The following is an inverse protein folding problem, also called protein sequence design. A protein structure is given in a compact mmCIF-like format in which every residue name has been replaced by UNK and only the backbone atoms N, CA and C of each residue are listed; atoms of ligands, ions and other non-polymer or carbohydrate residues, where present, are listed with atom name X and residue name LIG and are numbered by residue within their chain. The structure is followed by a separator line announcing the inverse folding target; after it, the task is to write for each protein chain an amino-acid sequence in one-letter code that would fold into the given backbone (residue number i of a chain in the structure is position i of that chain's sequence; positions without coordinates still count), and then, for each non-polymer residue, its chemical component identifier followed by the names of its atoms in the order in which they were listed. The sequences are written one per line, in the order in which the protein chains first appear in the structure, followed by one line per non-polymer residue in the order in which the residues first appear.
data_IF_147031599589
#
_entry.id   IF_147031599589
#
_cell.length_a   1.000
_cell.length_b   1.000
_cell.length_c   1.000
_cell.angle_alpha   90.00
_cell.angle_beta   90.00
_cell.angle_gamma   90.00
#
_symmetry.space_group_name_H-M   'P 1'
#
loop_
_entity.id
_entity.type
_entity.pdbx_description
1 polymer ?
#
# COMPACT_ATOMS: atom_id res chain seq x y z
N UNK A 1 -51.17 19.16 1.17
CA UNK A 1 -50.17 18.71 1.98
C UNK A 1 -50.20 17.12 1.39
N UNK A 2 -49.39 16.97 1.17
CA UNK A 2 -48.70 15.58 0.73
C UNK A 2 -48.11 15.00 1.52
N UNK A 3 -48.29 13.42 2.39
CA UNK A 3 -48.36 12.70 3.13
C UNK A 3 -46.64 12.26 2.97
N UNK A 4 -45.45 12.78 3.97
CA UNK A 4 -44.34 12.44 4.12
C UNK A 4 -44.06 11.33 5.11
N UNK A 5 -45.07 10.38 5.17
CA UNK A 5 -45.42 9.16 6.56
C UNK A 5 -44.58 8.58 5.93
N UNK A 6 -44.76 7.68 4.37
CA UNK A 6 -44.34 6.61 3.67
C UNK A 6 -42.55 6.58 3.83
N UNK A 7 -41.70 7.68 3.36
CA UNK A 7 -40.79 7.87 3.63
C UNK A 7 -40.22 7.92 4.85
N UNK A 8 -40.29 8.47 5.57
CA UNK A 8 -40.03 7.98 7.41
C UNK A 8 -39.65 7.23 7.68
N UNK A 9 -40.86 6.12 7.79
CA UNK A 9 -40.88 4.98 7.94
C UNK A 9 -40.05 4.03 7.13
N UNK A 10 -39.24 4.12 5.80
CA UNK A 10 -38.19 3.26 6.01
C UNK A 10 -36.45 3.59 6.07
N UNK A 11 -36.85 4.96 6.28
CA UNK A 11 -35.57 5.28 6.87
C UNK A 11 -35.44 5.34 8.45
N UNK A 12 -36.46 4.92 9.17
CA UNK A 12 -35.82 4.63 10.77
C UNK A 12 -35.87 2.79 10.62
N UNK A 13 -36.60 2.37 9.84
CA UNK A 13 -36.38 0.69 9.85
C UNK A 13 -34.78 0.23 9.24
N UNK A 14 -34.75 1.60 8.36
CA UNK A 14 -33.29 0.89 7.45
C UNK A 14 -31.94 1.27 9.17
N UNK A 15 -32.16 2.17 9.97
CA UNK A 15 -31.10 3.08 10.64
C UNK A 15 -31.30 1.71 12.01
N UNK A 16 -32.86 1.06 12.28
CA UNK A 16 -32.75 0.20 13.30
C UNK A 16 -32.12 -0.84 12.78
N UNK A 17 -31.95 -1.51 11.65
CA UNK A 17 -31.29 -2.77 11.30
C UNK A 17 -29.31 -2.14 11.56
N UNK A 18 -29.26 -1.18 11.02
CA UNK A 18 -28.05 -0.69 10.79
C UNK A 18 -27.04 -0.88 12.33
N UNK A 19 -28.21 -0.04 13.19
CA UNK A 19 -27.85 -0.13 15.18
C UNK A 19 -27.48 -1.99 15.53
N UNK A 20 -28.29 -2.90 14.85
CA UNK A 20 -29.13 -3.95 15.36
C UNK A 20 -27.42 -4.61 14.81
N UNK A 21 -27.02 -4.32 13.52
CA UNK A 21 -26.21 -5.10 12.92
C UNK A 21 -24.67 -4.66 13.88
N UNK A 22 -24.71 -3.28 14.22
CA UNK A 22 -23.38 -2.44 15.33
C UNK A 22 -23.44 -3.27 16.50
N UNK A 23 -24.47 -3.54 17.15
CA UNK A 23 -24.36 -4.14 18.38
C UNK A 23 -24.05 -6.12 18.50
N UNK A 24 -24.53 -6.14 17.27
CA UNK A 24 -24.36 -7.58 17.03
C UNK A 24 -22.40 -7.79 16.89
N UNK A 25 -21.73 -6.96 16.26
CA UNK A 25 -20.29 -7.05 15.55
C UNK A 25 -20.04 -6.28 16.98
N UNK A 26 -20.22 -5.35 17.69
CA UNK A 26 -19.71 -5.27 19.04
C UNK A 26 -20.08 -6.55 20.15
N UNK A 27 -20.99 -7.18 20.49
CA UNK A 27 -20.70 -8.51 21.12
C UNK A 27 -19.48 -9.25 20.91
N UNK A 28 -19.49 -9.37 19.23
CA UNK A 28 -18.41 -10.17 18.92
C UNK A 28 -17.29 -10.15 19.44
N UNK A 29 -16.70 -8.91 18.87
CA UNK A 29 -15.28 -7.89 19.58
C UNK A 29 -15.44 -8.12 20.84
N UNK A 30 -16.40 -8.13 21.90
CA UNK A 30 -15.92 -8.00 23.11
C UNK A 30 -16.36 -9.81 23.76
N UNK A 31 -15.57 -10.51 23.45
CA UNK A 31 -16.20 -11.91 23.77
C UNK A 31 -14.73 -12.12 24.99
N UNK A 32 -15.00 -13.22 26.29
CA UNK A 32 -14.63 -13.13 27.37
C UNK A 32 -12.78 -13.57 27.75
N UNK A 33 -12.40 -12.96 28.80
CA UNK A 33 -10.75 -12.89 28.28
C UNK A 33 -10.78 -14.60 28.66
N UNK A 34 -9.32 -15.10 27.90
CA UNK A 34 -8.79 -16.50 28.26
C UNK A 34 -8.06 -16.35 29.66
N UNK A 35 -8.90 -17.49 30.26
CA UNK A 35 -7.92 -18.03 31.41
C UNK A 35 -7.70 -19.73 31.06
N UNK A 36 -6.96 -19.75 31.31
CA UNK A 36 -6.17 -21.20 31.32
C UNK A 36 -6.72 -22.60 31.36
N UNK A 37 -6.47 -23.65 30.77
CA UNK A 37 -7.66 -25.32 30.96
C UNK A 37 -6.92 -25.56 31.99
N UNK A 38 -8.32 -26.42 32.76
CA UNK A 38 -7.85 -27.98 33.48
C UNK A 38 -8.90 -28.85 33.53
N UNK A 39 -8.31 -30.18 33.86
CA UNK A 39 -9.45 -32.02 32.89
C UNK A 39 -10.60 -31.91 33.56
N UNK A 40 -11.18 -32.10 32.34
CA UNK A 40 -12.47 -33.45 33.12
C UNK A 40 -12.23 -34.08 34.72
N UNK A 41 -13.17 -34.60 35.29
CA UNK A 41 -14.48 -35.23 35.01
C UNK A 41 -15.45 -35.26 36.41
N UNK A 42 -16.73 -36.06 36.46
CA UNK A 42 -18.22 -35.67 37.03
C UNK A 42 -18.74 -35.81 38.52
N UNK A 43 -19.75 -35.44 38.82
CA UNK A 43 -21.03 -36.43 39.06
C UNK A 43 -20.72 -35.48 40.73
N UNK A 44 -22.67 -35.00 40.23
CA UNK A 44 -23.75 -35.19 41.39
C UNK A 44 -23.87 -34.55 43.26
N UNK A 45 -24.85 -34.12 43.33
CA UNK A 45 -25.93 -33.71 44.42
C UNK A 45 -26.13 -32.30 44.93
N UNK A 46 -27.09 -31.93 45.15
CA UNK A 46 -28.13 -30.99 45.73
C UNK A 46 -28.21 -29.80 46.52
N UNK A 47 -28.58 -29.11 45.72
CA UNK A 47 -30.00 -28.16 46.90
C UNK A 47 -29.03 -27.46 48.03
N UNK A 48 -29.44 -25.98 48.80
CA UNK A 48 -30.38 -25.43 49.36
C UNK A 48 -30.44 -23.90 48.86
N UNK A 49 -31.12 -22.89 49.73
CA UNK A 49 -31.70 -22.00 48.90
C UNK A 49 -31.76 -20.66 49.52
N UNK A 50 -31.84 -19.51 48.56
CA UNK A 50 -32.14 -17.98 48.72
C UNK A 50 -32.00 -17.55 50.16
N UNK A 51 -31.91 -16.03 50.14
CA UNK A 51 -32.01 -14.57 49.36
C UNK A 51 -31.17 -13.41 49.66
N UNK A 52 -31.23 -12.45 48.64
CA UNK A 52 -31.66 -11.35 48.66
C UNK A 52 -30.21 -10.51 48.65
N UNK A 53 -29.86 -9.14 47.82
CA UNK A 53 -29.87 -7.90 48.45
C UNK A 53 -30.00 -6.98 46.70
N UNK A 54 -30.71 -6.69 46.53
CA UNK A 54 -31.21 -5.59 45.48
C UNK A 54 -29.93 -3.85 45.88
N UNK A 55 -29.70 -3.21 44.19
CA UNK A 55 -29.26 -2.16 44.55
C UNK A 55 -30.17 -1.39 43.81
N UNK A 56 -30.07 0.26 44.80
CA UNK A 56 -30.83 0.87 44.79
C UNK A 56 -31.39 1.65 42.99
N UNK A 57 -32.31 2.15 42.79
CA UNK A 57 -32.83 3.15 41.89
C UNK A 57 -32.47 4.71 42.25
N UNK A 58 -31.61 5.27 41.69
CA UNK A 58 -31.90 7.22 41.70
C UNK A 58 -31.48 7.72 40.77
N UNK A 59 -32.27 7.57 39.84
CA UNK A 59 -32.61 8.92 39.11
C UNK A 59 -33.65 9.76 39.37
N UNK A 60 -33.95 11.56 38.75
CA UNK A 60 -33.08 11.98 37.69
C UNK A 60 -33.11 13.68 38.48
N UNK A 61 -32.16 14.27 37.50
CA UNK A 61 -32.71 15.64 37.18
C UNK A 61 -31.68 16.80 36.93
N UNK A 62 -31.66 17.16 35.79
CA UNK A 62 -31.09 18.51 35.31
C UNK A 62 -29.41 19.01 34.16
N UNK A 63 -30.27 19.12 33.14
CA UNK A 63 -29.27 19.88 32.23
C UNK A 63 -28.52 20.55 32.83
N UNK A 64 -27.47 21.16 32.03
CA UNK A 64 -26.44 22.57 32.65
C UNK A 64 -26.08 22.60 30.98
N UNK A 65 -26.69 23.58 30.59
CA UNK A 65 -26.74 24.68 29.69
C UNK A 65 -25.20 25.34 29.57
N UNK A 66 -24.45 25.53 28.97
CA UNK A 66 -23.74 26.88 29.12
C UNK A 66 -23.67 28.07 29.11
N UNK A 67 -23.91 28.77 30.07
CA UNK A 67 -23.74 30.41 30.31
C UNK A 67 -22.80 30.79 29.83
N UNK A 68 -22.93 32.32 29.07
CA UNK A 68 -22.07 33.05 28.81
C UNK A 68 -21.79 34.20 30.29
N UNK A 69 -20.00 34.47 29.88
CA UNK A 69 -20.03 35.15 30.62
C UNK A 69 -19.02 36.44 29.97
N UNK A 70 -18.50 37.42 30.79
CA UNK A 70 -19.30 38.76 30.42
C UNK A 70 -18.57 39.93 29.82
N UNK A 71 -18.77 40.68 29.52
CA UNK A 71 -18.03 42.13 28.82
C UNK A 71 -17.68 42.58 30.30
N UNK A 72 -16.46 43.35 30.44
CA UNK A 72 -16.37 44.85 31.27
C UNK A 72 -15.19 45.97 30.28
N UNK A 73 -15.93 47.18 30.85
CA UNK A 73 -15.08 48.17 29.87
C UNK A 73 -14.04 49.33 30.10
N UNK A 74 -13.36 49.58 28.40
CA UNK A 74 -13.10 50.97 28.32
C UNK A 74 -11.31 51.42 28.93
N UNK A 75 -10.56 51.40 28.19
CA UNK A 75 -9.91 52.44 27.38
C UNK A 75 -8.93 54.03 28.10
N UNK A 76 -8.37 54.50 27.41
CA UNK A 76 -7.67 55.02 26.00
C UNK A 76 -6.29 54.81 26.15
N UNK A 77 -5.87 54.91 25.00
CA UNK A 77 -4.97 55.74 23.94
C UNK A 77 -4.10 55.20 22.48
N UNK A 78 -4.58 55.69 21.90
CA UNK A 78 -4.58 56.45 20.70
C UNK A 78 -3.49 56.01 19.71
N UNK A 79 -3.80 55.66 18.00
CA UNK A 79 -3.28 56.10 17.07
C UNK A 79 -4.15 55.12 16.18
N UNK A 80 -4.68 56.66 15.02
CA UNK A 80 -5.60 56.75 14.24
C UNK A 80 -5.73 55.50 13.06
N UNK A 81 -5.89 54.55 12.57
CA UNK A 81 -6.51 54.21 11.37
C UNK A 81 -7.97 54.83 10.80
N UNK A 82 -8.04 55.68 9.94
CA UNK A 82 -8.82 56.39 8.45
C UNK A 82 -9.78 55.38 8.38
N UNK A 83 -10.97 55.79 8.52
CA UNK A 83 -12.05 55.06 8.69
C UNK A 83 -12.21 54.99 6.58
N UNK A 84 -11.79 54.13 6.60
CA UNK A 84 -12.31 53.34 4.91
C UNK A 84 -13.92 53.69 4.54
N UNK A 85 -14.17 54.58 3.51
CA UNK A 85 -15.20 54.83 2.90
C UNK A 85 -16.20 53.49 2.42
N UNK A 86 -17.31 52.92 2.73
CA UNK A 86 -18.16 51.93 2.54
C UNK A 86 -17.91 51.80 1.42
N UNK A 87 -17.40 52.48 0.11
CA UNK A 87 -17.10 52.33 -1.72
C UNK A 87 -15.85 51.12 -1.32
N UNK A 88 -14.86 51.71 -0.35
CA UNK A 88 -13.48 50.36 -0.27
C UNK A 88 -13.68 49.55 0.53
N UNK A 89 -14.44 49.26 1.21
CA UNK A 89 -14.77 48.01 1.39
C UNK A 89 -15.68 46.80 0.59
N UNK A 90 -16.43 48.07 -0.38
CA UNK A 90 -17.19 47.20 -1.44
C UNK A 90 -16.09 46.68 -2.32
N UNK A 91 -15.15 47.45 -2.88
CA UNK A 91 -14.40 47.03 -3.43
C UNK A 91 -13.05 45.92 -2.95
N UNK A 92 -13.56 45.89 -1.98
CA UNK A 92 -12.63 45.19 -1.44
C UNK A 92 -12.51 43.27 -1.00
N UNK A 93 -13.63 43.82 -1.19
CA UNK A 93 -15.10 42.29 -1.03
C UNK A 93 -15.41 41.49 -2.59
N UNK A 94 -15.62 43.30 -3.71
CA UNK A 94 -15.09 42.99 -4.58
C UNK A 94 -14.13 42.12 -5.62
N UNK A 95 -12.91 42.89 -4.62
CA UNK A 95 -11.46 42.28 -5.63
C UNK A 95 -11.24 40.75 -5.00
N UNK A 96 -11.74 40.64 -3.69
CA UNK A 96 -11.54 39.32 -2.63
C UNK A 96 -12.66 37.98 -3.50
N UNK A 97 -13.81 38.95 -4.29
CA UNK A 97 -14.53 37.62 -4.99
C UNK A 97 -14.90 37.37 -6.51
N UNK A 98 -13.26 37.82 -6.76
CA UNK A 98 -13.35 37.33 -8.47
C UNK A 98 -12.38 35.73 -8.41
N UNK A 99 -13.55 34.72 -8.43
CA UNK A 99 -12.94 33.48 -8.75
C UNK A 99 -11.94 33.39 -10.20
N UNK A 100 -11.12 32.84 -9.97
CA UNK A 100 -10.24 32.76 -11.15
C UNK A 100 -11.61 31.95 -12.34
N UNK A 101 -11.49 32.94 -13.20
CA UNK A 101 -12.52 32.85 -14.55
C UNK A 101 -11.94 30.98 -14.89
N UNK A 102 -12.93 30.54 -15.12
CA UNK A 102 -12.53 28.81 -15.64
C UNK A 102 -12.34 29.07 -17.36
N UNK A 103 -10.74 28.61 -17.25
CA UNK A 103 -10.32 28.22 -18.19
C UNK A 103 -10.63 27.26 -19.46
N UNK A 104 -11.50 27.61 -20.31
CA UNK A 104 -12.78 27.01 -21.14
C UNK A 104 -11.45 26.10 -22.11
N UNK A 105 -10.55 26.42 -22.60
CA UNK A 105 -9.26 26.32 -23.48
C UNK A 105 -8.38 24.99 -22.44
N UNK A 106 -8.51 25.35 -21.22
CA UNK A 106 -8.21 24.07 -19.95
C UNK A 106 -8.81 23.05 -19.87
N UNK A 107 -10.66 23.21 -20.43
CA UNK A 107 -11.39 22.41 -19.88
C UNK A 107 -11.96 21.28 -21.29
N UNK A 108 -11.73 21.97 -22.78
CA UNK A 108 -11.64 21.79 -23.92
C UNK A 108 -10.87 20.56 -24.00
N UNK A 109 -10.01 20.91 -23.36
CA UNK A 109 -8.52 19.74 -23.56
C UNK A 109 -9.31 18.45 -22.62
N UNK A 110 -9.48 18.43 -21.49
CA UNK A 110 -9.78 17.74 -20.87
C UNK A 110 -10.97 17.15 -21.20
N UNK A 111 -11.90 17.63 -21.91
CA UNK A 111 -12.80 16.96 -22.68
C UNK A 111 -12.32 15.57 -23.66
N UNK A 112 -11.61 16.56 -24.40
CA UNK A 112 -11.19 15.71 -25.24
C UNK A 112 -10.04 14.56 -25.10
N UNK A 113 -9.24 15.01 -24.42
CA UNK A 113 -8.97 13.42 -23.48
C UNK A 113 -9.60 12.56 -22.52
N UNK A 114 -10.76 12.61 -22.33
CA UNK A 114 -11.48 11.94 -21.36
C UNK A 114 -12.14 11.13 -23.09
N UNK A 115 -12.71 11.52 -23.91
CA UNK A 115 -13.25 10.97 -24.67
C UNK A 115 -12.38 10.24 -25.96
N UNK A 116 -10.93 10.57 -25.69
CA UNK A 116 -9.60 9.73 -26.28
C UNK A 116 -9.55 8.14 -25.18
N UNK A 117 -9.55 8.75 -24.09
CA UNK A 117 -8.91 7.50 -22.86
C UNK A 117 -10.52 6.40 -23.45
N UNK A 118 -11.37 7.16 -22.88
CA UNK A 118 -12.73 6.22 -22.93
C UNK A 118 -13.16 5.63 -24.51
N UNK A 119 -12.52 6.11 -25.84
CA UNK A 119 -12.35 5.58 -26.61
C UNK A 119 -11.09 4.02 -27.16
N UNK A 120 -10.63 4.27 -26.01
CA UNK A 120 -9.18 3.77 -25.67
C UNK A 120 -9.48 2.46 -24.98
N UNK A 121 -9.96 2.79 -23.95
CA UNK A 121 -10.70 1.71 -23.18
C UNK A 121 -11.90 0.48 -23.57
N UNK A 122 -12.89 1.82 -24.08
CA UNK A 122 -14.13 0.23 -24.85
C UNK A 122 -14.04 -0.14 -26.13
N UNK A 123 -12.91 0.26 -27.04
CA UNK A 123 -12.84 -0.08 -28.27
C UNK A 123 -11.65 -1.55 -28.28
N UNK A 124 -11.34 -1.53 -26.85
CA UNK A 124 -10.95 -2.81 -27.10
C UNK A 124 -11.06 -4.05 -26.29
N UNK A 125 -11.12 -4.92 -26.99
CA UNK A 125 -12.48 -6.09 -26.67
C UNK A 125 -10.91 -6.83 -24.92
N UNK A 126 -12.13 -5.92 -23.94
CA UNK A 126 -11.31 -6.80 -22.65
C UNK A 126 -12.12 -8.12 -22.28
N UNK A 127 -10.89 -9.12 -21.75
CA UNK A 127 -11.79 -9.66 -20.69
C UNK A 127 -11.74 -8.86 -19.31
N UNK A 128 -13.17 -8.87 -19.12
CA UNK A 128 -13.60 -8.15 -17.66
C UNK A 128 -12.79 -9.00 -16.34
N UNK A 129 -12.00 -8.33 -15.79
CA UNK A 129 -10.81 -8.53 -15.29
C UNK A 129 -11.27 -7.47 -13.56
N UNK A 130 -10.95 -7.92 -12.28
CA UNK A 130 -11.41 -7.10 -11.07
C UNK A 130 -10.05 -5.45 -11.62
N UNK A 131 -9.21 -5.74 -12.01
CA UNK A 131 -8.69 -4.58 -12.41
C UNK A 131 -9.28 -3.55 -13.14
N UNK A 132 -9.86 -4.49 -14.64
CA UNK A 132 -10.42 -3.63 -15.04
C UNK A 132 -12.03 -2.88 -14.59
N UNK A 133 -12.74 -3.50 -14.17
CA UNK A 133 -13.36 -3.00 -12.97
C UNK A 133 -13.83 -1.76 -12.32
N UNK A 134 -11.91 -1.59 -11.57
CA UNK A 134 -11.71 -0.78 -11.33
C UNK A 134 -11.63 0.56 -12.11
N UNK A 135 -10.55 0.63 -13.04
CA UNK A 135 -10.03 1.26 -14.06
C UNK A 135 -11.37 2.20 -14.66
N UNK A 136 -12.35 1.24 -15.00
CA UNK A 136 -13.61 1.74 -15.46
C UNK A 136 -14.19 2.55 -14.58
N UNK A 137 -14.02 2.05 -13.12
CA UNK A 137 -14.78 2.96 -12.31
C UNK A 137 -14.07 4.99 -12.22
N UNK A 138 -12.42 4.52 -12.26
CA UNK A 138 -11.55 5.69 -12.58
C UNK A 138 -12.22 6.40 -13.67
N UNK A 139 -12.46 6.31 -14.87
CA UNK A 139 -12.93 6.65 -15.79
C UNK A 139 -14.31 7.03 -15.82
N UNK A 140 -15.41 6.35 -15.09
CA UNK A 140 -16.41 7.14 -15.22
C UNK A 140 -16.49 8.49 -13.97
N UNK A 141 -15.84 8.44 -12.64
CA UNK A 141 -15.38 9.58 -11.92
C UNK A 141 -14.90 10.60 -12.62
N UNK A 142 -13.78 10.44 -13.36
CA UNK A 142 -13.22 11.19 -14.31
C UNK A 142 -14.14 12.24 -15.46
N UNK A 143 -15.18 11.08 -15.69
CA UNK A 143 -16.30 12.05 -16.93
C UNK A 143 -16.78 13.10 -15.89
N UNK A 144 -17.46 12.02 -14.91
CA UNK A 144 -18.09 13.31 -14.07
C UNK A 144 -17.24 14.71 -13.55
N UNK A 145 -16.12 14.47 -13.22
CA UNK A 145 -15.49 15.89 -13.24
C UNK A 145 -15.36 16.51 -14.01
N UNK A 146 -15.07 16.06 -15.87
CA UNK A 146 -14.90 16.83 -16.35
C UNK A 146 -16.13 17.65 -16.70
N UNK A 147 -17.38 16.88 -16.32
CA UNK A 147 -18.33 17.65 -16.86
C UNK A 147 -19.26 18.31 -15.71
N UNK A 148 -18.48 18.61 -14.51
CA UNK A 148 -18.53 19.30 -13.53
C UNK A 148 -18.30 20.45 -13.87
N UNK A 149 -16.89 20.26 -14.28
CA UNK A 149 -16.25 21.35 -14.86
C UNK A 149 -16.47 22.48 -15.67
N UNK A 150 -16.52 21.36 -16.92
CA UNK A 150 -17.84 22.18 -18.12
C UNK A 150 -18.95 22.52 -17.79
N UNK A 151 -19.83 22.33 -16.87
CA UNK A 151 -20.97 22.87 -16.32
C UNK A 151 -20.94 24.51 -15.83
N UNK A 152 -19.81 23.86 -14.45
CA UNK A 152 -19.54 25.45 -14.05
C UNK A 152 -18.57 26.54 -14.71
N UNK A 153 -18.40 25.81 -15.79
CA UNK A 153 -17.68 26.80 -16.87
C UNK A 153 -18.63 27.81 -18.14
N UNK A 154 -20.15 27.27 -18.21
CA UNK A 154 -21.29 26.90 -19.17
C UNK A 154 -20.61 26.51 -20.17
N UNK A 155 -20.22 25.78 -20.36
CA UNK A 155 -19.56 24.77 -22.05
C UNK A 155 -20.68 23.51 -21.59
N UNK A 156 -20.70 23.16 -23.33
CA UNK A 156 -21.44 21.75 -23.28
C UNK A 156 -20.58 20.59 -22.90
N UNK A 157 -21.50 19.70 -21.76
CA UNK A 157 -20.53 18.20 -21.40
C UNK A 157 -21.19 17.45 -21.91
N UNK A 158 -22.54 17.86 -23.09
CA UNK A 158 -23.28 16.59 -23.28
C UNK A 158 -22.59 14.96 -23.62
N UNK A 159 -21.74 15.39 -24.69
CA UNK A 159 -20.59 14.52 -25.13
C UNK A 159 -20.17 13.19 -24.86
N UNK A 160 -19.91 14.07 -22.86
CA UNK A 160 -19.09 13.24 -21.79
C UNK A 160 -19.76 12.64 -21.14
N UNK A 161 -20.87 13.00 -20.88
CA UNK A 161 -22.23 12.40 -20.09
C UNK A 161 -23.06 11.08 -20.67
N UNK A 162 -22.56 11.64 -22.12
CA UNK A 162 -23.56 10.35 -23.06
C UNK A 162 -22.51 9.41 -22.75
N UNK A 163 -20.91 9.34 -23.37
CA UNK A 163 -20.15 8.64 -23.28
C UNK A 163 -19.68 7.51 -21.20
N UNK A 164 -20.48 8.44 -20.30
CA UNK A 164 -20.78 8.03 -19.11
C UNK A 164 -21.89 7.22 -19.19
N UNK A 165 -22.92 7.39 -20.12
CA UNK A 165 -23.99 6.54 -19.86
C UNK A 165 -23.90 5.05 -20.61
N UNK A 166 -23.16 5.53 -21.96
CA UNK A 166 -22.62 4.42 -22.45
C UNK A 166 -21.58 2.98 -21.70
N UNK A 167 -20.91 3.86 -20.95
CA UNK A 167 -20.17 2.72 -20.08
C UNK A 167 -21.21 2.24 -19.05
N UNK A 168 -21.94 2.87 -18.20
CA UNK A 168 -22.93 2.49 -17.77
C UNK A 168 -23.96 1.41 -17.95
N UNK A 169 -23.94 1.24 -19.77
CA UNK A 169 -24.96 0.41 -20.22
C UNK A 169 -24.02 -0.84 -20.37
N UNK A 170 -22.59 -0.92 -20.70
CA UNK A 170 -21.65 -1.71 -20.82
C UNK A 170 -21.41 -2.73 -19.38
N UNK A 171 -21.20 -1.46 -18.28
CA UNK A 171 -21.52 -1.87 -17.08
C UNK A 171 -22.57 -2.96 -16.51
N UNK A 172 -23.79 -2.40 -16.94
CA UNK A 172 -25.04 -3.33 -16.33
C UNK A 172 -24.94 -4.51 -17.37
N UNK A 173 -24.63 -4.37 -18.75
CA UNK A 173 -24.79 -5.95 -19.39
C UNK A 173 -23.51 -7.17 -18.56
N UNK A 174 -22.36 -6.48 -17.99
CA UNK A 174 -20.98 -7.50 -17.76
C UNK A 174 -20.91 -7.66 -16.06
N UNK A 175 -21.82 -6.98 -15.24
CA UNK A 175 -22.24 -7.32 -13.88
C UNK A 175 -23.21 -7.38 -13.21
N UNK A 176 -23.92 -8.42 -12.13
CA UNK A 176 -24.78 -8.33 -11.53
C UNK A 176 -24.93 -7.71 -10.51
N UNK A 177 -23.73 -6.95 -9.93
CA UNK A 177 -23.63 -5.93 -8.93
C UNK A 177 -24.82 -5.08 -9.28
N UNK A 178 -24.99 -4.11 -7.88
CA UNK A 178 -25.47 -3.00 -7.86
C UNK A 178 -24.49 -2.03 -8.57
N UNK A 179 -25.77 -0.35 -9.05
CA UNK A 179 -25.11 -0.15 -9.91
C UNK A 179 -23.74 0.83 -8.96
N UNK A 180 -23.04 1.25 -9.40
CA UNK A 180 -21.74 2.22 -9.52
C UNK A 180 -22.45 3.55 -8.88
N UNK A 181 -21.79 3.87 -7.97
CA UNK A 181 -22.50 5.37 -7.23
C UNK A 181 -22.72 6.55 -8.42
N UNK A 182 -21.09 6.95 -9.09
CA UNK A 182 -21.06 7.81 -9.73
C UNK A 182 -21.99 7.49 -11.22
N UNK A 183 -22.73 6.30 -11.63
CA UNK A 183 -23.60 6.50 -12.88
C UNK A 183 -24.88 7.11 -11.91
N UNK A 184 -25.17 7.49 -10.80
CA UNK A 184 -26.50 8.62 -10.84
C UNK A 184 -26.06 10.04 -11.03
N UNK A 185 -26.70 10.18 -11.96
CA UNK A 185 -26.63 11.59 -12.23
C UNK A 185 -26.97 12.81 -11.52
N UNK A 186 -27.91 12.49 -10.06
CA UNK A 186 -28.32 13.46 -9.35
C UNK A 186 -27.71 13.35 -8.31
N UNK A 187 -26.41 13.04 -8.05
CA UNK A 187 -24.87 13.13 -7.52
C UNK A 187 -24.01 13.88 -8.12
N UNK A 188 -24.16 15.29 -7.58
CA UNK A 188 -22.80 16.38 -7.67
C UNK A 188 -21.99 16.33 -6.36
N UNK A 189 -20.60 16.99 -7.11
CA UNK A 189 -19.95 16.90 -6.24
C UNK A 189 -18.90 18.18 -6.87
N UNK A 190 -18.07 18.52 -5.96
CA UNK A 190 -17.05 19.47 -6.71
C UNK A 190 -16.13 19.07 -7.55
N UNK A 191 -15.83 19.20 -9.04
CA UNK A 191 -14.95 18.63 -9.70
C UNK A 191 -13.68 18.14 -9.32
N UNK A 192 -12.88 18.39 -8.13
CA UNK A 192 -12.09 17.86 -7.33
C UNK A 192 -11.87 16.43 -6.76
N UNK A 193 -12.80 16.68 -5.93
CA UNK A 193 -13.92 15.27 -5.12
C UNK A 193 -13.23 14.49 -6.17
N UNK A 194 -14.58 14.38 -7.18
CA UNK A 194 -14.03 13.66 -8.79
C UNK A 194 -13.15 13.04 -9.63
N UNK A 195 -12.19 14.27 -9.75
CA UNK A 195 -10.53 13.77 -9.81
C UNK A 195 -10.09 12.97 -8.52
N UNK A 196 -10.10 13.16 -7.65
CA UNK A 196 -9.85 12.39 -6.49
C UNK A 196 -10.39 10.53 -6.55
N UNK A 197 -11.27 11.10 -6.91
CA UNK A 197 -12.00 9.66 -6.74
C UNK A 197 -11.51 8.48 -8.32
N UNK A 198 -11.38 9.35 -9.32
CA UNK A 198 -10.48 9.02 -9.77
C UNK A 198 -9.63 8.33 -10.04
N UNK A 199 -8.53 8.82 -9.59
CA UNK A 199 -7.11 8.77 -9.44
C UNK A 199 -7.35 7.54 -8.38
N UNK A 200 -7.80 7.60 -7.18
CA UNK A 200 -8.41 6.39 -5.59
C UNK A 200 -8.90 5.43 -6.98
N UNK A 201 -9.86 5.03 -7.42
CA UNK A 201 -10.05 3.99 -8.30
C UNK A 201 -9.43 3.58 -8.81
N UNK A 202 -8.12 4.32 -9.65
CA UNK A 202 -7.08 3.99 -10.92
C UNK A 202 -6.38 3.04 -9.84
N UNK A 203 -5.83 3.48 -8.46
CA UNK A 203 -5.09 2.94 -7.82
C UNK A 203 -5.59 2.10 -6.93
N UNK A 204 -6.89 1.77 -6.80
CA UNK A 204 -7.25 0.35 -6.32
C UNK A 204 -7.22 -0.91 -7.92
N UNK A 205 -7.57 -0.35 -9.18
CA UNK A 205 -7.12 -1.61 -10.22
C UNK A 205 -5.57 -1.69 -9.89
N UNK A 206 -4.55 -0.66 -9.90
CA UNK A 206 -3.27 -1.26 -9.58
C UNK A 206 -3.12 -2.36 -8.53
N UNK A 207 -3.83 -1.78 -7.36
CA UNK A 207 -4.16 -2.81 -6.15
C UNK A 207 -4.66 -4.17 -6.62
N UNK A 208 -5.32 -4.42 -7.27
CA UNK A 208 -6.13 -6.03 -7.44
C UNK A 208 -4.67 -6.49 -8.81
N UNK A 209 -4.24 -5.82 -9.62
CA UNK A 209 -3.02 -6.59 -10.46
C UNK A 209 -2.09 -6.33 -9.46
N UNK A 210 -1.71 -5.87 -8.61
CA UNK A 210 -0.55 -6.37 -7.44
C UNK A 210 -0.67 -6.93 -6.68
N UNK A 211 -1.59 -7.49 -6.08
CA UNK A 211 -2.15 -8.62 -5.35
C UNK A 211 -2.43 -10.13 -6.12
N UNK A 212 -2.76 -9.98 -7.25
CA UNK A 212 -2.86 -11.36 -8.20
C UNK A 212 -1.18 -11.46 -8.28
N UNK A 213 -0.28 -10.53 -8.99
CA UNK A 213 1.08 -10.54 -8.55
C UNK A 213 2.03 -11.25 -7.21
N UNK A 214 1.45 -10.56 -6.41
CA UNK A 214 1.90 -11.33 -4.70
C UNK A 214 1.33 -12.63 -4.84
N UNK A 215 0.10 -13.30 -5.24
CA UNK A 215 -0.76 -14.56 -5.15
C UNK A 215 0.00 -15.38 -6.10
N UNK A 216 0.65 -15.16 -7.42
CA UNK A 216 1.18 -15.70 -8.37
C UNK A 216 2.70 -16.03 -8.11
N UNK A 217 3.23 -15.32 -7.37
CA UNK A 217 4.84 -15.35 -7.03
C UNK A 217 4.96 -15.63 -5.50
N UNK A 218 6.48 -16.25 -5.42
CA UNK A 218 7.12 -16.36 -4.28
C UNK A 218 8.20 -15.68 -4.50
N UNK A 219 8.02 -14.31 -3.36
CA UNK A 219 8.46 -13.06 -3.30
C UNK A 219 9.59 -12.94 -1.69
N UNK A 220 10.79 -12.55 -1.58
CA UNK A 220 10.87 -12.00 -0.74
C UNK A 220 10.00 -11.02 0.69
N UNK A 221 9.91 -11.42 1.62
CA UNK A 221 9.13 -10.83 2.53
C UNK A 221 8.94 -9.63 2.35
N UNK A 222 10.04 -8.94 2.39
CA UNK A 222 10.28 -7.17 2.75
C UNK A 222 9.58 -6.34 1.54
N UNK A 223 9.58 -7.08 0.41
CA UNK A 223 9.30 -7.08 -1.40
C UNK A 223 7.51 -7.13 -1.13
N UNK A 224 7.30 -8.08 -0.71
CA UNK A 224 5.68 -8.85 -0.28
C UNK A 224 4.75 -7.97 0.60
N UNK A 225 5.64 -7.52 1.84
CA UNK A 225 5.10 -6.22 2.84
C UNK A 225 5.22 -5.10 2.05
N UNK A 226 5.57 -5.10 1.35
CA UNK A 226 5.73 -3.26 1.03
C UNK A 226 4.60 -3.24 -0.09
N UNK A 227 4.62 -4.15 -1.19
CA UNK A 227 3.65 -4.75 -2.04
C UNK A 227 2.07 -3.91 -1.41
N UNK A 228 1.95 -5.29 -0.57
CA UNK A 228 0.68 -5.15 0.08
C UNK A 228 0.58 -4.12 1.48
N UNK A 229 0.91 -3.36 1.67
CA UNK A 229 1.38 -2.22 2.30
C UNK A 229 0.46 -0.89 1.46
N UNK A 230 1.03 -1.01 0.45
CA UNK A 230 0.57 0.25 -1.05
C UNK A 230 -0.37 -0.15 -1.58
N UNK A 231 -1.10 -1.13 -1.48
CA UNK A 231 -2.22 -1.40 -1.84
C UNK A 231 -3.74 -1.44 -0.92
N UNK A 232 -2.93 -1.67 0.70
CA UNK A 232 -3.86 -1.46 1.40
C UNK A 232 -4.02 0.56 1.49
N UNK A 233 -2.93 0.92 0.79
CA UNK A 233 -3.22 2.21 0.66
C UNK A 233 -4.46 3.17 -0.12
N UNK A 234 -4.33 2.34 -0.90
CA UNK A 234 -5.32 2.33 -2.26
C UNK A 234 -7.17 2.01 -2.05
N UNK A 235 -7.00 1.44 -1.65
CA UNK A 235 -8.58 1.03 -0.44
C UNK A 235 -8.80 2.09 0.49
N UNK A 236 -7.81 2.57 1.31
CA UNK A 236 -7.99 3.15 2.30
C UNK A 236 -8.27 4.57 2.04
N UNK A 237 -7.65 4.94 1.05
CA UNK A 237 -7.64 6.20 0.47
C UNK A 237 -9.37 6.66 -0.10
N UNK A 238 -9.53 5.41 -0.55
CA UNK A 238 -11.21 5.39 -1.05
C UNK A 238 -12.08 5.43 -0.14
N UNK A 239 -11.58 4.90 1.41
CA UNK A 239 -12.76 4.82 2.24
C UNK A 239 -12.31 6.21 2.66
N UNK A 240 -11.52 6.97 2.64
CA UNK A 240 -11.12 8.01 3.33
C UNK A 240 -11.56 9.63 2.28
N UNK A 241 -11.54 8.83 1.75
CA UNK A 241 -12.74 10.37 0.73
C UNK A 241 -14.39 9.87 0.68
N UNK A 242 -14.71 8.64 0.98
CA UNK A 242 -16.13 8.93 1.68
C UNK A 242 -16.58 9.26 2.86
N UNK A 243 -15.56 8.71 3.93
CA UNK A 243 -15.88 9.44 5.22
C UNK A 243 -15.72 10.84 5.39
N UNK A 244 -14.56 11.17 4.79
CA UNK A 244 -14.23 13.31 4.89
C UNK A 244 -14.75 14.27 3.73
N UNK A 245 -15.72 13.55 3.02
CA UNK A 245 -16.53 14.11 2.16
C UNK A 245 -17.80 13.77 2.43
N UNK A 246 -18.04 13.18 3.37
CA UNK A 246 -19.00 12.70 3.03
C UNK A 246 -20.32 12.01 2.42
N UNK A 247 -19.62 11.42 1.20
CA UNK A 247 -19.93 10.45 0.41
C UNK A 247 -20.82 9.83 0.49
N UNK A 248 -21.34 8.81 1.57
CA UNK A 248 -22.51 7.83 1.81
C UNK A 248 -22.17 7.30 0.91
N UNK A 249 -21.91 6.32 0.27
CA UNK A 249 -21.47 5.60 -0.80
C UNK A 249 -20.71 3.95 0.18
N UNK A 250 -20.74 2.94 -0.72
CA UNK A 250 -20.40 1.61 -0.11
C UNK A 250 -19.74 1.15 -1.21
N UNK A 251 -18.35 1.02 -1.68
CA UNK A 251 -17.70 -0.09 -3.22
C UNK A 251 -17.38 -1.46 -2.93
N UNK A 252 -18.34 -2.22 -3.42
CA UNK A 252 -17.91 -3.31 -3.00
C UNK A 252 -16.71 -3.87 -3.46
N UNK A 253 -15.84 -3.27 -4.17
CA UNK A 253 -14.61 -3.80 -4.48
C UNK A 253 -13.52 -3.18 -3.79
N UNK A 254 -13.74 -1.96 -3.27
CA UNK A 254 -13.21 -1.70 -2.28
C UNK A 254 -12.89 -2.75 -0.82
N UNK A 255 -13.91 -3.24 -0.67
CA UNK A 255 -14.21 -4.04 0.84
C UNK A 255 -13.60 -5.13 0.26
N UNK A 256 -13.73 -6.01 -0.87
CA UNK A 256 -13.20 -6.90 -1.72
C UNK A 256 -11.31 -6.97 -1.20
N UNK A 257 -10.89 -5.54 -1.88
CA UNK A 257 -8.99 -5.35 -2.25
C UNK A 257 -8.78 -5.38 -0.34
N UNK A 258 -9.67 -4.88 0.57
CA UNK A 258 -9.65 -4.48 2.14
C UNK A 258 -9.11 -5.93 2.56
N UNK A 259 -10.12 -7.06 1.94
CA UNK A 259 -10.13 -8.50 2.53
C UNK A 259 -9.03 -9.09 2.07
N UNK A 260 -8.55 -8.71 0.24
CA UNK A 260 -7.36 -9.34 -0.25
C UNK A 260 -6.01 -8.94 0.53
N UNK A 261 -5.93 -7.72 1.12
CA UNK A 261 -4.97 -7.41 1.94
C UNK A 261 -4.50 -7.46 3.13
N UNK A 262 -5.92 -7.95 3.88
CA UNK A 262 -5.73 -8.80 5.30
C UNK A 262 -5.14 -9.89 5.00
N UNK A 263 -6.13 -10.97 3.98
CA UNK A 263 -4.94 -12.37 4.07
C UNK A 263 -3.90 -11.80 3.67
N UNK A 264 -3.89 -10.91 2.51
CA UNK A 264 -2.75 -11.31 2.24
C UNK A 264 -1.03 -10.67 3.37
N UNK A 265 -2.03 -9.22 4.17
CA UNK A 265 -1.08 -9.19 5.38
C UNK A 265 -0.33 -10.62 6.44
N UNK A 266 -1.82 -11.31 6.19
CA UNK A 266 -1.10 -12.47 7.51
C UNK A 266 -1.74 -11.66 8.93
N UNK A 267 -0.25 -12.30 9.74
CA UNK A 267 -0.71 -11.53 11.53
C UNK A 267 -0.24 -10.15 11.18
N UNK A 268 0.19 -9.75 10.22
CA UNK A 268 0.27 -8.34 10.05
C UNK A 268 -0.61 -6.81 10.19
N UNK A 269 -0.87 -6.40 10.77
CA UNK A 269 -1.97 -5.31 10.62
C UNK A 269 -1.17 -3.92 10.15
N UNK A 270 -1.32 -3.74 8.69
CA UNK A 270 -1.58 -2.28 8.05
C UNK A 270 -2.49 -1.10 8.25
N UNK A 271 -2.15 -0.57 9.60
CA UNK A 271 -2.86 0.76 9.50
C UNK A 271 -2.23 1.98 9.02
N UNK A 272 -2.36 2.06 7.47
CA UNK A 272 -2.21 3.22 6.77
C UNK A 272 -3.21 4.29 6.77
N UNK A 273 -4.35 4.72 8.11
CA UNK A 273 -4.99 5.35 8.15
C UNK A 273 -5.01 6.06 9.51
N UNK A 274 -3.34 5.69 10.24
CA UNK A 274 -3.24 6.28 11.65
C UNK A 274 -3.45 7.69 11.86
N UNK A 275 -3.20 8.28 10.49
CA UNK A 275 -2.59 10.24 11.60
C UNK A 275 -3.87 10.90 11.74
N UNK A 276 -3.84 10.89 12.77
CA UNK A 276 -4.63 11.85 13.52
C UNK A 276 -5.08 12.99 12.57
N UNK A 277 -4.32 13.95 11.63
CA UNK A 277 -4.29 14.60 10.96
C UNK A 277 -4.85 14.18 10.19
N UNK A 278 -6.02 14.78 9.84
CA UNK A 278 -6.61 14.08 8.15
C UNK A 278 -6.09 14.56 6.90
N UNK A 279 -5.53 15.53 6.89
CA UNK A 279 -5.39 15.90 5.56
C UNK A 279 -4.04 15.44 5.10
N UNK A 280 -2.55 15.53 5.89
CA UNK A 280 -1.32 14.69 5.84
C UNK A 280 -1.85 13.18 5.57
N UNK A 281 -2.86 12.37 6.48
CA UNK A 281 -3.34 11.14 6.48
C UNK A 281 -3.66 11.02 4.66
N UNK A 282 -4.43 11.45 4.05
CA UNK A 282 -5.04 12.27 2.67
C UNK A 282 -3.87 11.78 1.55
N UNK A 283 -2.95 13.25 1.95
CA UNK A 283 -2.09 13.00 0.94
C UNK A 283 -0.81 11.70 0.52
N UNK A 284 -0.50 11.60 2.19
CA UNK A 284 -0.16 10.26 2.21
C UNK A 284 -0.47 9.09 1.58
N UNK A 285 -1.61 8.61 2.03
CA UNK A 285 -2.26 7.28 0.96
C UNK A 285 -2.24 7.71 -0.46
N UNK A 286 -2.70 8.81 -1.00
CA UNK A 286 -2.63 9.33 -2.70
C UNK A 286 -0.98 8.92 -2.60
N UNK A 287 -0.06 9.41 -2.28
CA UNK A 287 1.39 9.46 -2.46
C UNK A 287 1.64 7.97 -2.26
N UNK A 288 1.43 7.06 -1.69
CA UNK A 288 1.85 5.68 -1.60
C UNK A 288 0.74 4.90 -2.35
N UNK A 289 -0.18 5.35 -2.70
CA UNK A 289 -0.92 4.31 -3.33
C UNK A 289 -1.07 4.85 -4.98
N UNK A 290 -0.07 5.91 -5.45
CA UNK A 290 0.17 6.25 -6.46
C UNK A 290 1.37 5.93 -7.12
N UNK A 291 1.80 5.41 -6.39
CA UNK A 291 3.53 4.67 -6.34
C UNK A 291 3.48 2.81 -6.51
N UNK A 292 2.43 2.56 -6.27
CA UNK A 292 2.13 1.29 -6.14
C UNK A 292 2.53 0.85 -7.70
N UNK A 293 1.78 0.98 -8.63
CA UNK A 293 2.71 0.04 -10.05
C UNK A 293 4.17 0.25 -10.20
N UNK A 294 4.60 1.74 -10.05
CA UNK A 294 5.60 1.66 -10.48
C UNK A 294 6.95 0.88 -9.25
N UNK A 295 6.62 0.63 -8.15
CA UNK A 295 7.07 -0.59 -7.28
C UNK A 295 7.00 -1.81 -7.38
N UNK A 296 5.76 -2.13 -7.87
CA UNK A 296 5.33 -3.71 -8.01
C UNK A 296 6.76 -3.83 -9.23
N UNK A 297 6.75 -2.78 -10.65
CA UNK A 297 7.44 -2.71 -11.84
C UNK A 297 9.09 -3.11 -11.48
N UNK A 298 9.57 -2.21 -10.42
CA UNK A 298 11.03 -2.11 -9.94
C UNK A 298 11.13 -3.65 -8.99
N UNK A 299 10.31 -4.35 -8.15
CA UNK A 299 10.33 -5.83 -7.73
C UNK A 299 10.53 -6.74 -8.65
N UNK A 300 9.62 -6.90 -9.54
CA UNK A 300 9.51 -7.39 -11.15
C UNK A 300 10.85 -7.80 -11.29
N UNK A 301 11.38 -6.31 -12.36
CA UNK A 301 12.57 -6.28 -12.61
C UNK A 301 14.01 -6.95 -11.45
N UNK A 302 14.08 -6.39 -10.31
CA UNK A 302 14.86 -7.49 -9.53
C UNK A 302 14.68 -8.93 -9.10
N UNK A 303 13.38 -9.05 -9.18
CA UNK A 303 13.35 -11.01 -8.83
C UNK A 303 13.72 -11.51 -9.88
N UNK A 304 13.23 -10.95 -11.41
CA UNK A 304 13.72 -11.46 -12.50
C UNK A 304 15.30 -11.51 -12.91
N UNK A 305 16.25 -10.19 -12.63
CA UNK A 305 17.52 -10.45 -12.31
C UNK A 305 17.99 -11.33 -11.15
N UNK A 306 17.57 -11.47 -10.13
CA UNK A 306 17.76 -12.42 -9.02
C UNK A 306 17.60 -14.31 -9.61
N UNK A 307 16.41 -13.72 -10.42
CA UNK A 307 16.26 -15.21 -10.83
C UNK A 307 17.32 -15.80 -12.44
N UNK A 308 17.37 -14.69 -12.53
CA UNK A 308 18.28 -14.75 -13.67
C UNK A 308 19.86 -15.24 -13.33
N UNK A 309 20.00 -14.87 -12.43
CA UNK A 309 21.47 -15.38 -11.42
C UNK A 309 21.51 -16.42 -11.07
N UNK A 310 19.95 -16.92 -10.64
CA UNK A 310 20.42 -18.29 -9.99
C UNK A 310 20.14 -19.14 -11.03
N UNK A 311 19.66 -19.32 -12.34
CA UNK A 311 19.46 -20.00 -13.26
C UNK A 311 20.76 -20.22 -13.83
N UNK A 312 21.31 -18.61 -14.25
CA UNK A 312 22.93 -18.89 -14.61
C UNK A 312 23.87 -19.92 -13.55
N UNK A 313 23.64 -19.77 -12.32
CA UNK A 313 24.55 -20.41 -11.24
C UNK A 313 24.05 -21.67 -11.37
N UNK A 314 22.89 -22.28 -11.18
CA UNK A 314 22.24 -23.62 -11.24
C UNK A 314 22.92 -24.13 -12.65
N UNK A 315 23.18 -24.04 -13.86
CA UNK A 315 23.20 -24.11 -15.13
C UNK A 315 25.00 -24.42 -15.11
N UNK A 316 26.14 -23.52 -14.54
CA UNK A 316 27.28 -23.57 -14.01
C UNK A 316 27.38 -25.13 -13.00
N UNK A 317 26.64 -25.22 -11.83
CA UNK A 317 26.56 -26.37 -11.74
C UNK A 317 26.98 -27.72 -12.06
N UNK A 318 25.33 -27.70 -13.03
CA UNK A 318 25.35 -28.50 -13.87
C UNK A 318 26.15 -29.10 -15.17
N UNK A 319 26.76 -27.85 -15.29
CA UNK A 319 28.11 -27.88 -16.24
C UNK A 319 28.82 -28.38 -15.52
N UNK A 320 29.31 -28.15 -14.38
CA UNK A 320 30.60 -28.56 -13.36
C UNK A 320 30.39 -30.17 -13.13
N UNK A 321 29.36 -30.88 -13.01
CA UNK A 321 28.55 -32.09 -12.28
C UNK A 321 28.95 -33.18 -13.42
N UNK A 322 28.64 -32.11 -15.60
CA UNK A 322 29.04 -32.81 -16.30
C UNK A 322 30.06 -32.52 -17.01
N UNK A 323 31.01 -32.17 -16.28
CA UNK A 323 33.07 -32.05 -16.44
C UNK A 323 33.39 -33.23 -15.59
N UNK A 324 32.91 -33.69 -14.49
CA UNK A 324 33.19 -34.89 -13.61
C UNK A 324 32.61 -36.16 -14.24
N UNK A 325 31.88 -36.37 -15.15
CA UNK A 325 31.30 -37.47 -15.94
C UNK A 325 31.70 -37.78 -17.23
N UNK A 326 33.36 -37.28 -17.60
CA UNK A 326 33.91 -37.05 -18.97
C UNK A 326 33.72 -36.35 -19.94
N UNK A 327 33.19 -34.93 -19.57
CA UNK A 327 32.97 -33.44 -20.33
C UNK A 327 34.10 -32.95 -20.74
N UNK A 328 34.60 -31.96 -21.66
CA UNK A 328 35.75 -31.02 -21.84
C UNK A 328 35.60 -29.92 -20.87
N UNK A 329 36.86 -29.67 -19.92
CA UNK A 329 36.57 -28.42 -18.96
C UNK A 329 36.10 -27.14 -19.98
N UNK A 330 37.12 -27.13 -20.70
CA UNK A 330 37.11 -25.47 -21.97
C UNK A 330 35.93 -25.21 -22.61
N UNK A 331 35.20 -26.19 -23.18
CA UNK A 331 34.44 -25.78 -23.68
C UNK A 331 33.34 -26.13 -23.15
N UNK A 332 33.24 -26.51 -21.79
CA UNK A 332 31.56 -26.24 -21.25
C UNK A 332 32.22 -25.10 -19.97
N UNK A 333 33.08 -25.18 -19.51
CA UNK A 333 33.15 -24.23 -18.25
C UNK A 333 32.93 -23.22 -18.59
N UNK A 334 33.86 -22.27 -19.23
CA UNK A 334 34.13 -21.52 -20.31
C UNK A 334 32.93 -20.99 -20.21
N UNK A 335 31.96 -20.95 -20.83
CA UNK A 335 30.66 -20.51 -21.68
C UNK A 335 30.17 -20.22 -20.11
N UNK A 336 29.77 -21.44 -19.11
CA UNK A 336 29.14 -21.65 -18.14
C UNK A 336 29.01 -20.24 -17.03
N UNK A 337 30.45 -20.18 -17.17
CA UNK A 337 30.71 -19.18 -16.40
C UNK A 337 30.87 -17.75 -16.86
N UNK A 338 30.64 -17.12 -18.11
CA UNK A 338 30.84 -15.71 -18.84
C UNK A 338 28.86 -15.69 -18.20
N UNK A 339 28.10 -16.88 -18.58
CA UNK A 339 26.69 -17.08 -18.35
C UNK A 339 26.38 -16.35 -17.27
N UNK A 340 27.29 -16.50 -16.51
CA UNK A 340 27.04 -16.35 -14.58
C UNK A 340 27.23 -14.81 -14.55
N UNK A 341 28.58 -14.58 -15.47
CA UNK A 341 28.94 -13.07 -15.19
C UNK A 341 28.29 -11.98 -16.42
N UNK A 342 27.91 -12.30 -16.92
CA UNK A 342 26.71 -11.66 -18.08
C UNK A 342 24.98 -11.39 -17.30
N UNK A 343 25.11 -12.41 -16.54
CA UNK A 343 24.00 -12.40 -15.66
C UNK A 343 23.60 -11.40 -14.41
N UNK A 344 24.72 -10.98 -14.04
CA UNK A 344 25.21 -10.05 -13.18
C UNK A 344 25.44 -10.93 -11.74
N UNK A 345 25.88 -12.18 -11.62
CA UNK A 345 26.42 -12.65 -10.89
C UNK A 345 28.41 -11.52 -10.20
N UNK A 346 27.97 -10.95 -9.56
CA UNK A 346 29.43 -10.59 -9.20
C UNK A 346 30.93 -11.83 -9.02
N UNK A 347 31.93 -11.20 -9.57
CA UNK A 347 32.98 -11.49 -9.54
C UNK A 347 34.13 -12.55 -8.55
N UNK A 348 33.48 -11.48 -7.28
CA UNK A 348 33.85 -11.86 -5.65
C UNK A 348 32.76 -12.35 -5.52
N UNK A 349 31.64 -13.05 -5.95
CA UNK A 349 31.03 -14.39 -5.16
C UNK A 349 31.59 -15.37 -4.83
N UNK A 350 30.77 -15.81 -3.78
CA UNK A 350 31.27 -17.02 -3.00
C UNK A 350 31.64 -17.89 -3.68
N UNK A 351 30.15 -18.37 -4.21
CA UNK A 351 29.78 -19.70 -4.54
C UNK A 351 30.82 -19.99 -6.10
N UNK A 352 30.55 -18.62 -6.86
CA UNK A 352 31.10 -18.95 -7.89
C UNK A 352 32.56 -19.23 -7.80
N UNK A 353 32.87 -17.94 -7.10
CA UNK A 353 34.42 -18.69 -6.97
C UNK A 353 34.81 -19.77 -6.05
N UNK A 354 33.97 -20.59 -5.28
CA UNK A 354 34.82 -21.44 -5.00
C UNK A 354 34.38 -23.20 -5.92
N UNK A 355 33.24 -22.94 -6.61
CA UNK A 355 32.93 -23.55 -8.21
C UNK A 355 34.15 -23.34 -8.97
N UNK A 356 34.47 -22.37 -9.08
CA UNK A 356 35.92 -22.25 -10.50
C UNK A 356 37.20 -22.55 -9.69
N UNK A 357 37.39 -22.41 -8.63
CA UNK A 357 38.68 -22.53 -8.05
C UNK A 357 39.26 -24.08 -8.84
N UNK A 358 38.83 -25.08 -8.30
CA UNK A 358 39.84 -26.37 -9.23
C UNK A 358 40.07 -26.32 -10.58
N UNK A 359 39.57 -25.31 -10.90
CA UNK A 359 39.56 -25.21 -12.37
C UNK A 359 40.24 -24.33 -12.85
N UNK A 360 40.95 -23.60 -12.22
CA UNK A 360 41.75 -21.96 -12.42
C UNK A 360 42.39 -21.85 -13.57
N UNK A 361 43.36 -23.13 -13.84
CA UNK A 361 43.93 -23.17 -14.89
C UNK A 361 43.52 -22.39 -16.13
N UNK A 362 42.24 -23.04 -16.52
CA UNK A 362 41.74 -22.79 -17.68
C UNK A 362 41.46 -21.16 -18.01
N UNK A 363 41.08 -20.78 -17.00
CA UNK A 363 40.75 -18.85 -17.03
C UNK A 363 41.69 -18.25 -16.78
N UNK A 364 42.97 -18.56 -16.28
CA UNK A 364 44.47 -17.82 -16.87
C UNK A 364 44.49 -17.88 -18.16
N UNK A 365 44.16 -18.87 -19.19
CA UNK A 365 44.49 -19.39 -20.33
C UNK A 365 43.54 -18.32 -21.69
N UNK A 366 42.68 -17.73 -20.76
CA UNK A 366 41.72 -16.68 -21.60
C UNK A 366 42.02 -15.22 -21.38
N UNK A 367 41.80 -14.60 -23.05
CA UNK A 367 42.05 -13.14 -22.81
C UNK A 367 41.10 -12.41 -23.03
N UNK A 368 40.24 -12.81 -22.02
CA UNK A 368 39.07 -11.95 -22.13
C UNK A 368 38.87 -11.14 -20.90
N UNK A 369 38.72 -10.13 -21.14
CA UNK A 369 38.18 -8.87 -19.94
C UNK A 369 37.30 -9.49 -19.06
N UNK A 370 36.21 -10.15 -19.19
CA UNK A 370 35.04 -10.67 -18.26
C UNK A 370 35.65 -11.51 -17.18
N UNK A 371 36.77 -12.02 -17.35
CA UNK A 371 37.12 -13.10 -16.63
C UNK A 371 38.11 -12.32 -15.66
N UNK A 372 38.56 -11.16 -16.22
CA UNK A 372 39.67 -10.56 -15.32
C UNK A 372 40.01 -10.83 -14.32
N UNK A 373 38.54 -9.54 -13.68
CA UNK A 373 38.27 -9.90 -11.64
C UNK A 373 38.10 -11.32 -11.68
N UNK A 374 37.91 -12.18 -12.30
CA UNK A 374 37.17 -13.54 -11.48
C UNK A 374 38.71 -14.18 -11.36
N UNK A 375 39.49 -13.91 -12.22
CA UNK A 375 41.06 -14.53 -12.20
C UNK A 375 41.51 -13.56 -10.84
N UNK A 376 41.64 -12.44 -10.66
CA UNK A 376 42.09 -11.92 -9.34
C UNK A 376 41.52 -12.63 -8.03
N UNK A 377 40.78 -12.59 -8.16
CA UNK A 377 39.66 -13.21 -7.14
C UNK A 377 40.02 -15.06 -6.81
N UNK A 378 40.16 -15.78 -8.20
CA UNK A 378 40.69 -16.66 -7.51
C UNK A 378 42.35 -17.18 -7.10
N UNK A 379 42.91 -16.24 -7.58
CA UNK A 379 44.56 -15.76 -7.26
C UNK A 379 44.51 -15.79 -6.11
N UNK A 380 43.91 -14.66 -5.69
CA UNK A 380 43.58 -14.30 -3.88
C UNK A 380 43.69 -15.73 -2.83
N UNK A 381 42.22 -16.55 -3.40
CA UNK A 381 41.77 -17.12 -2.61
C UNK A 381 42.97 -18.19 -2.57
N UNK A 382 43.74 -18.75 -3.94
CA UNK A 382 44.74 -19.86 -3.69
C UNK A 382 46.26 -19.43 -2.99
N UNK A 383 46.88 -17.86 -2.73
CA UNK A 383 47.65 -17.23 -2.17
C UNK A 383 47.15 -17.62 -0.43
N UNK A 384 45.70 -17.45 -0.52
CA UNK A 384 45.57 -18.01 1.16
C UNK A 384 45.40 -18.95 1.72
N UNK A 385 44.93 -20.38 0.58
CA UNK A 385 45.06 -21.75 0.84
C UNK A 385 46.95 -22.21 1.06
N UNK A 386 47.63 -21.54 0.38
CA UNK A 386 48.92 -21.85 -0.06
C UNK A 386 49.69 -21.72 1.99
N UNK A 387 49.20 -20.36 2.05
CA UNK A 387 49.38 -19.47 3.20
C UNK A 387 48.94 -20.46 4.29
N UNK A 388 47.74 -20.85 4.24
CA UNK A 388 47.32 -22.10 5.53
C UNK A 388 47.60 -23.42 5.14
N UNK A 389 48.46 -23.90 4.25
CA UNK A 389 48.90 -25.02 3.46
C UNK A 389 50.39 -25.52 3.82
N UNK A 390 51.26 -24.54 4.08
CA UNK A 390 52.80 -24.61 4.96
C UNK A 390 52.70 -25.03 6.05
N UNK A 391 53.62 -25.74 6.01
CA UNK A 391 54.18 -26.61 7.58
C UNK A 391 54.64 -25.13 8.28
N UNK A 392 53.57 -24.83 9.53
CA UNK A 392 54.37 -23.65 10.20
C UNK A 392 55.45 -23.97 11.04
N UNK A 393 57.04 -24.19 10.62
CA UNK A 393 57.90 -23.72 11.63
C UNK A 393 57.58 -22.38 12.60
N UNK A 394 56.56 -21.82 13.03
CA UNK A 394 56.39 -21.05 13.76
C UNK A 394 56.04 -21.22 15.10
N UNK A 395 56.92 -21.16 15.93
CA UNK A 395 56.44 -21.08 17.75
C UNK A 395 55.18 -20.28 17.06
N UNK A 396 53.91 -20.12 17.02
CA UNK A 396 53.14 -19.94 17.45
C UNK A 396 52.83 -19.51 19.27
N UNK A 397 54.33 -18.29 19.64
CA UNK A 397 53.61 -17.47 20.74
C UNK A 397 51.99 -17.48 20.79
N UNK A 398 50.88 -18.19 21.34
CA UNK A 398 49.60 -17.93 21.43
C UNK A 398 49.46 -16.39 21.96
N UNK A 399 49.04 -15.71 20.95
CA UNK A 399 48.88 -13.92 21.71
C UNK A 399 47.83 -13.77 22.30
N UNK A 400 48.15 -13.70 23.30
CA UNK A 400 46.76 -13.31 24.80
C UNK A 400 45.76 -12.40 23.68
N UNK A 401 45.87 -11.80 22.83
CA UNK A 401 45.17 -10.87 22.05
C UNK A 401 43.83 -11.93 21.62
N UNK A 402 43.57 -12.90 21.30
CA UNK A 402 42.81 -13.50 20.45
C UNK A 402 41.62 -14.07 22.26
N UNK A 403 42.36 -14.56 23.23
CA UNK A 403 41.53 -14.75 24.47
C UNK A 403 40.93 -13.61 24.90
N UNK A 404 41.61 -12.40 24.93
CA UNK A 404 41.11 -11.26 25.22
C UNK A 404 39.84 -10.68 24.98
N UNK A 405 40.24 -10.77 22.78
CA UNK A 405 39.20 -10.89 22.21
C UNK A 405 37.98 -11.15 22.63
N UNK A 406 38.20 -12.71 23.06
CA UNK A 406 36.92 -13.32 22.94
C UNK A 406 35.93 -12.83 24.44
N UNK A 407 36.93 -12.73 25.10
CA UNK A 407 36.51 -12.42 26.95
C UNK A 407 35.59 -11.16 26.56
N UNK A 408 36.10 -9.82 25.56
CA UNK A 408 35.49 -8.98 25.38
C UNK A 408 34.43 -9.38 24.38
N UNK A 409 34.53 -9.74 23.71
CA UNK A 409 33.03 -10.09 22.81
C UNK A 409 32.10 -11.15 23.70
N UNK A 410 32.31 -12.10 24.51
CA UNK A 410 31.34 -12.39 25.91
C UNK A 410 31.08 -11.40 26.56
N UNK A 411 31.87 -10.64 27.06
CA UNK A 411 31.18 -9.88 27.99
C UNK A 411 30.33 -8.89 27.59
N UNK A 412 30.78 -8.06 25.84
CA UNK A 412 29.91 -7.27 25.39
C UNK A 412 28.23 -8.12 25.34
N UNK A 413 28.65 -9.20 24.24
CA UNK A 413 27.16 -9.86 24.15
C UNK A 413 26.57 -10.48 25.71
N UNK A 414 27.06 -10.49 26.44
CA UNK A 414 26.26 -10.92 28.09
C UNK A 414 25.95 -9.38 28.18
N UNK A 415 26.51 -7.94 28.16
CA UNK A 415 25.78 -6.43 27.74
C UNK A 415 24.41 -6.19 27.19
N UNK A 416 24.88 -6.99 25.91
CA UNK A 416 23.72 -6.53 24.84
C UNK A 416 22.37 -7.31 24.91
N UNK A 417 22.46 -8.59 26.00
CA UNK A 417 21.48 -9.60 26.15
C UNK A 417 20.41 -8.91 26.83
N UNK A 418 19.25 -8.97 26.01
CA UNK A 418 18.20 -8.42 25.78
C UNK A 418 18.07 -6.85 25.74
N UNK A 419 18.94 -6.10 25.24
CA UNK A 419 18.76 -4.90 24.82
C UNK A 419 18.41 -4.54 23.14
N UNK A 420 17.87 -3.98 22.71
CA UNK A 420 17.80 -3.59 21.52
C UNK A 420 19.03 -2.48 20.78
N UNK A 421 19.40 -3.03 19.77
CA UNK A 421 20.46 -2.43 19.19
C UNK A 421 20.53 -1.44 18.31
N UNK A 422 20.25 -0.16 17.79
CA UNK A 422 19.94 0.34 17.15
C UNK A 422 21.61 0.48 15.93
N UNK A 423 22.05 -0.20 15.15
CA UNK A 423 22.15 0.08 14.02
C UNK A 423 21.91 1.44 13.08
N UNK A 424 22.40 2.62 12.95
CA UNK A 424 22.44 3.91 12.43
C UNK A 424 23.33 3.12 11.47
N UNK A 425 23.03 3.17 10.47
CA UNK A 425 24.08 3.34 8.95
C UNK A 425 23.29 4.31 8.09
#
# INVERSE_FOLDING_TARGET
MVSLLPELEREVTSREEALSGMDAYMRRVSGPGIAPAQAAVPAAVTQTAAPALAPTVLAPSHAIVPSARPIAKASPAAESQTVESPQEFVQAVEAMAAKPQPNKGKINKSIQAFLAKEREFTGQPSEWTPEREAHLKSLVCEGRGVAEEAEVAGMDSYHVLESVRMIRSEWNERTETAPFFAFNEARHHRPEIWTELSEAFAALGDAEAALDYVNANELAKEDRDEIVLRAGASEAWIHRLTDDEGLGFIDGQQRRVHRRVEEAAGETLFVPWWDSNRKTARETLAKEAGNLARRVEEIKRKSEAAAGRADAMGALKDAIASIEQEGDVEETLVPAVRKCLDAGVRPSDKNLVALCQPYRAVFREQDDRIFDRLNEYLSKTEALLLRKGAPADRDEEVSDGDAEFARMKEEVMTHLKGKTVLFVG
#
